data_IF_686503883831
#
_entry.id   IF_686503883831
#
_cell.length_a   1.000
_cell.length_b   1.000
_cell.length_c   1.000
_cell.angle_alpha   90.00
_cell.angle_beta   90.00
_cell.angle_gamma   90.00
#
_symmetry.space_group_name_H-M   'P 1'
#
loop_
_entity.id
_entity.type
_entity.pdbx_description
1 polymer ?
#
# COMPACT_ATOMS: atom_id res chain seq x y z
N UNK A 1 -41.56 -8.17 48.07
CA UNK A 1 -40.62 -9.53 48.18
C UNK A 1 -41.64 -10.66 48.43
N UNK A 2 -41.91 -11.26 47.39
CA UNK A 2 -42.62 -12.80 47.56
C UNK A 2 -42.52 -14.08 48.79
N UNK A 3 -43.51 -14.44 48.84
CA UNK A 3 -43.61 -15.72 49.68
C UNK A 3 -44.02 -15.24 51.40
N UNK A 4 -42.92 -15.71 52.32
CA UNK A 4 -43.25 -15.80 54.02
C UNK A 4 -43.43 -14.29 54.62
N UNK A 5 -42.21 -13.41 54.13
CA UNK A 5 -42.22 -12.15 54.35
C UNK A 5 -42.38 -11.11 53.12
N UNK A 6 -43.31 -11.16 52.21
CA UNK A 6 -43.64 -10.72 51.09
C UNK A 6 -45.25 -10.28 51.34
N UNK A 7 -45.53 -9.15 50.70
CA UNK A 7 -47.16 -8.40 50.52
C UNK A 7 -47.90 -9.30 49.55
N UNK A 8 -48.96 -9.14 50.25
CA UNK A 8 -50.25 -9.61 50.07
C UNK A 8 -50.07 -9.59 48.95
N UNK A 9 -50.14 -8.51 47.80
CA UNK A 9 -50.25 -8.05 46.74
C UNK A 9 -49.38 -9.04 45.73
N UNK A 10 -47.92 -8.96 46.42
CA UNK A 10 -46.86 -9.15 45.65
C UNK A 10 -47.33 -10.92 45.67
N UNK A 11 -48.10 -11.40 46.20
CA UNK A 11 -48.39 -13.21 46.33
C UNK A 11 -49.49 -13.89 45.75
N UNK A 12 -50.24 -12.76 45.94
CA UNK A 12 -51.58 -12.57 44.53
C UNK A 12 -51.24 -12.79 43.62
N UNK A 13 -50.08 -11.81 42.95
CA UNK A 13 -49.47 -11.70 41.79
C UNK A 13 -49.69 -13.32 41.02
N UNK A 14 -48.63 -13.41 42.00
CA UNK A 14 -47.75 -15.14 41.93
C UNK A 14 -48.75 -15.93 41.34
N UNK A 15 -49.80 -15.79 42.23
CA UNK A 15 -51.43 -16.95 42.32
C UNK A 15 -51.82 -16.77 41.70
N UNK A 16 -52.21 -15.31 40.58
CA UNK A 16 -53.46 -15.15 39.18
C UNK A 16 -52.18 -14.63 37.99
N UNK A 17 -51.30 -15.38 38.14
CA UNK A 17 -50.30 -15.44 37.13
C UNK A 17 -50.31 -16.86 36.02
N UNK A 18 -50.74 -16.79 34.68
CA UNK A 18 -50.28 -17.56 33.54
C UNK A 18 -49.23 -18.06 32.74
N UNK A 19 -48.43 -17.00 33.42
CA UNK A 19 -46.39 -17.22 33.13
C UNK A 19 -45.70 -17.23 34.24
N UNK A 20 -45.07 -17.66 35.06
CA UNK A 20 -44.40 -17.40 36.03
C UNK A 20 -42.56 -17.56 35.75
N UNK A 21 -41.96 -16.66 35.90
CA UNK A 21 -40.18 -16.70 35.55
C UNK A 21 -39.73 -16.82 36.65
N UNK A 22 -38.41 -17.55 37.18
CA UNK A 22 -38.19 -17.67 38.25
C UNK A 22 -36.17 -17.69 37.77
N UNK A 23 -35.71 -16.43 38.06
CA UNK A 23 -34.52 -16.08 38.16
C UNK A 23 -33.52 -16.13 39.16
N UNK A 24 -32.48 -17.40 39.03
CA UNK A 24 -31.67 -16.87 40.07
C UNK A 24 -32.22 -17.07 41.61
N UNK A 25 -33.82 -17.38 42.28
CA UNK A 25 -34.08 -17.75 43.59
C UNK A 25 -34.42 -18.97 43.48
N UNK A 26 -34.19 -19.39 44.63
CA UNK A 26 -35.12 -21.01 44.94
C UNK A 26 -36.32 -20.99 45.27
N UNK A 27 -36.89 -21.64 44.69
CA UNK A 27 -38.68 -21.72 45.13
C UNK A 27 -38.24 -22.56 46.28
N UNK A 28 -37.91 -22.59 47.87
CA UNK A 28 -37.33 -22.40 49.10
C UNK A 28 -39.05 -22.31 49.83
N UNK A 29 -39.24 -22.54 51.13
CA UNK A 29 -40.24 -22.54 51.87
C UNK A 29 -40.90 -21.07 52.24
N UNK A 30 -39.68 -20.72 52.16
CA UNK A 30 -39.85 -18.77 52.51
C UNK A 30 -40.06 -18.25 51.36
N UNK A 31 -39.96 -18.67 49.82
CA UNK A 31 -40.56 -18.18 48.77
C UNK A 31 -41.69 -18.49 48.34
N UNK A 32 -42.03 -19.98 48.26
CA UNK A 32 -43.57 -20.69 47.67
C UNK A 32 -43.92 -20.50 49.20
N UNK A 33 -44.03 -20.66 50.37
CA UNK A 33 -45.08 -20.78 51.01
C UNK A 33 -45.61 -22.48 51.17
N UNK A 34 -46.75 -22.24 51.34
CA UNK A 34 -47.38 -24.23 50.55
C UNK A 34 -47.09 -24.10 48.97
N UNK A 35 -46.51 -25.33 49.23
CA UNK A 35 -46.68 -25.83 47.55
C UNK A 35 -47.54 -26.63 47.09
N UNK A 36 -48.45 -27.02 47.66
CA UNK A 36 -49.45 -27.24 47.35
C UNK A 36 -50.96 -26.24 46.80
N UNK A 37 -50.70 -25.60 45.94
CA UNK A 37 -51.49 -24.48 45.16
C UNK A 37 -50.56 -23.44 44.92
N UNK A 38 -49.06 -23.39 44.96
CA UNK A 38 -48.35 -22.46 44.80
C UNK A 38 -48.82 -22.02 42.91
N UNK A 39 -48.68 -21.01 42.67
CA UNK A 39 -48.65 -20.35 41.27
C UNK A 39 -50.05 -21.68 40.86
N UNK A 40 -51.01 -21.78 40.61
CA UNK A 40 -51.62 -23.47 40.28
C UNK A 40 -52.16 -23.32 38.57
N UNK A 41 -52.19 -21.96 38.22
CA UNK A 41 -52.43 -21.94 36.55
C UNK A 41 -51.14 -21.29 35.61
N UNK A 42 -50.08 -21.18 36.44
CA UNK A 42 -48.85 -20.59 35.65
C UNK A 42 -48.05 -21.81 34.77
N UNK A 43 -47.68 -21.47 33.70
CA UNK A 43 -46.28 -22.04 33.09
C UNK A 43 -44.91 -22.04 33.74
N UNK A 44 -44.50 -22.52 33.95
CA UNK A 44 -43.14 -22.38 34.99
C UNK A 44 -41.96 -22.03 34.15
N UNK A 45 -41.50 -21.23 34.27
CA UNK A 45 -40.07 -21.23 33.70
C UNK A 45 -38.81 -21.15 35.27
N UNK A 46 -37.80 -22.00 35.21
CA UNK A 46 -36.82 -22.24 35.96
C UNK A 46 -35.73 -21.73 35.85
N UNK A 47 -34.86 -20.43 35.89
CA UNK A 47 -33.83 -20.53 35.50
C UNK A 47 -32.16 -20.39 36.65
N UNK A 48 -31.75 -21.28 36.73
CA UNK A 48 -30.36 -21.31 38.00
C UNK A 48 -29.00 -21.70 37.16
N UNK A 49 -28.17 -21.55 38.21
CA UNK A 49 -26.91 -22.03 37.79
C UNK A 49 -26.41 -23.24 38.75
N UNK A 50 -27.05 -23.35 39.54
CA UNK A 50 -26.84 -24.79 40.45
C UNK A 50 -28.34 -25.95 39.56
N UNK A 51 -28.07 -26.77 38.98
CA UNK A 51 -28.38 -27.47 38.62
C UNK A 51 -29.68 -28.42 39.59
N UNK A 52 -29.45 -28.25 40.74
CA UNK A 52 -29.82 -29.00 42.07
C UNK A 52 -31.26 -28.59 42.33
N UNK A 53 -31.41 -27.07 41.91
CA UNK A 53 -32.43 -26.53 42.30
C UNK A 53 -33.32 -26.54 41.42
N UNK A 54 -33.22 -26.77 39.93
CA UNK A 54 -34.37 -26.77 39.45
C UNK A 54 -35.11 -27.90 39.32
N UNK A 55 -36.54 -26.97 39.03
CA UNK A 55 -37.50 -28.60 39.59
C UNK A 55 -37.82 -29.26 40.81
N UNK A 56 -36.87 -28.57 42.07
CA UNK A 56 -36.47 -29.42 43.57
C UNK A 56 -37.65 -29.40 44.37
N UNK A 57 -38.57 -28.23 44.29
CA UNK A 57 -39.73 -28.35 44.88
C UNK A 57 -40.84 -27.93 44.47
N UNK A 58 -41.18 -27.31 43.44
CA UNK A 58 -41.80 -27.01 42.26
C UNK A 58 -41.52 -27.55 40.91
N UNK A 59 -42.43 -28.06 40.52
CA UNK A 59 -42.73 -28.94 38.95
C UNK A 59 -42.15 -27.86 38.34
N UNK A 60 -40.95 -27.55 37.32
CA UNK A 60 -40.84 -26.80 36.55
C UNK A 60 -40.96 -27.04 34.80
N UNK A 61 -41.82 -26.45 34.04
CA UNK A 61 -42.22 -26.59 32.47
C UNK A 61 -41.34 -26.53 32.01
N UNK A 62 -40.41 -25.43 32.00
CA UNK A 62 -38.89 -25.06 30.88
C UNK A 62 -37.70 -24.68 32.55
N UNK A 63 -36.88 -25.80 32.38
CA UNK A 63 -35.82 -26.01 33.05
C UNK A 63 -34.69 -25.32 32.19
N UNK A 64 -34.38 -23.98 32.62
CA UNK A 64 -32.74 -23.77 32.45
C UNK A 64 -31.73 -23.58 32.77
N UNK A 65 -30.97 -24.23 32.95
CA UNK A 65 -29.49 -24.82 33.98
C UNK A 65 -28.29 -23.90 33.82
N UNK A 66 -27.59 -22.11 33.93
CA UNK A 66 -26.91 -21.89 33.02
C UNK A 66 -27.11 -20.38 34.05
N UNK A 67 -26.08 -19.43 33.92
CA UNK A 67 -26.02 -18.42 34.36
C UNK A 67 -26.46 -17.63 33.81
N UNK A 68 -27.58 -16.61 34.15
CA UNK A 68 -28.52 -15.46 33.50
C UNK A 68 -27.64 -14.09 33.13
N UNK A 69 -26.34 -14.18 33.43
CA UNK A 69 -25.18 -13.40 33.08
C UNK A 69 -24.82 -13.57 31.85
N UNK A 70 -24.60 -12.66 30.92
CA UNK A 70 -23.83 -11.45 31.02
C UNK A 70 -23.57 -10.82 30.02
N UNK A 71 -24.62 -9.75 30.26
CA UNK A 71 -24.59 -8.55 29.78
C UNK A 71 -23.10 -7.81 30.57
N UNK A 72 -22.46 -7.40 30.16
CA UNK A 72 -20.95 -6.84 30.87
C UNK A 72 -19.84 -7.41 30.73
N UNK A 73 -19.57 -8.30 30.15
CA UNK A 73 -18.37 -8.59 29.47
C UNK A 73 -17.25 -7.16 29.30
N UNK A 74 -17.78 -6.87 28.15
CA UNK A 74 -17.22 -5.89 27.42
C UNK A 74 -17.36 -4.13 28.90
N UNK A 75 -18.03 -4.47 29.63
CA UNK A 75 -18.07 -3.21 30.87
C UNK A 75 -16.79 -3.64 31.59
N UNK A 76 -16.67 -4.65 32.11
CA UNK A 76 -16.08 -5.65 32.64
C UNK A 76 -14.31 -4.96 32.36
N UNK A 77 -14.29 -5.50 30.68
CA UNK A 77 -12.78 -5.21 29.96
C UNK A 77 -12.78 -3.65 30.19
N UNK A 78 -13.32 -2.99 29.74
CA UNK A 78 -13.79 -1.18 29.43
C UNK A 78 -13.63 -0.52 30.83
N UNK A 79 -14.39 -1.04 31.72
CA UNK A 79 -14.20 -1.16 33.38
C UNK A 79 -12.82 -1.54 34.28
N UNK A 80 -12.32 -2.18 33.71
CA UNK A 80 -10.60 -2.64 34.56
C UNK A 80 -9.61 -1.34 34.21
N UNK A 81 -9.80 -0.31 33.23
CA UNK A 81 -9.11 0.26 32.93
C UNK A 81 -9.57 1.96 33.44
N UNK A 82 -10.68 1.87 33.60
CA UNK A 82 -11.46 3.01 34.45
C UNK A 82 -11.20 2.82 35.92
N UNK A 83 -10.97 1.67 36.52
CA UNK A 83 -10.74 1.23 37.56
C UNK A 83 -9.43 1.19 38.59
N UNK A 84 -8.10 1.02 37.29
CA UNK A 84 -6.72 1.28 37.19
C UNK A 84 -6.38 2.55 37.08
N UNK A 85 -7.18 3.65 36.78
CA UNK A 85 -6.71 4.82 36.16
C UNK A 85 -5.91 4.42 34.91
N UNK A 86 -6.26 3.76 33.67
CA UNK A 86 -5.46 3.66 32.63
C UNK A 86 -6.41 4.22 31.67
N UNK A 87 -5.60 5.56 30.25
CA UNK A 87 -6.55 5.63 29.71
C UNK A 87 -6.91 4.92 28.69
N UNK A 88 -8.35 5.02 27.93
CA UNK A 88 -8.92 4.67 26.75
C UNK A 88 -8.95 5.54 25.91
N UNK A 89 -8.31 5.27 24.64
CA UNK A 89 -8.50 6.70 23.87
C UNK A 89 -9.13 6.28 22.60
N UNK A 90 -9.51 5.10 22.45
CA UNK A 90 -10.75 4.36 20.99
C UNK A 90 -10.66 3.06 21.87
N UNK A 91 -12.00 2.76 21.22
CA UNK A 91 -12.67 1.06 21.53
C UNK A 91 -13.23 1.15 20.34
N UNK A 92 -13.14 -0.01 19.99
CA UNK A 92 -13.74 -0.60 19.04
C UNK A 92 -14.12 -2.19 19.04
N UNK A 93 -15.47 -2.49 18.84
CA UNK A 93 -16.50 -3.94 19.50
C UNK A 93 -16.71 -4.44 18.39
N UNK A 94 -16.41 -5.99 17.80
CA UNK A 94 -17.43 -6.20 16.77
C UNK A 94 -17.34 -7.91 16.63
N UNK A 95 -17.99 -8.43 16.16
CA UNK A 95 -17.66 -10.24 16.00
C UNK A 95 -16.67 -10.88 15.37
N UNK A 96 -16.44 -11.66 15.46
CA UNK A 96 -14.93 -12.49 15.43
C UNK A 96 -15.55 -13.14 14.64
N UNK A 97 -14.35 -14.21 13.84
CA UNK A 97 -14.31 -15.52 12.78
C UNK A 97 -14.96 -16.44 13.51
N UNK A 98 -14.89 -16.40 14.96
CA UNK A 98 -15.49 -17.45 15.73
C UNK A 98 -16.65 -17.04 16.40
N UNK A 99 -18.26 -17.71 15.91
CA UNK A 99 -19.41 -18.02 16.13
C UNK A 99 -19.74 -17.70 17.65
N UNK A 100 -20.05 -16.74 18.46
CA UNK A 100 -19.90 -16.15 19.93
C UNK A 100 -19.00 -15.53 20.51
N UNK A 101 -17.83 -15.02 19.70
CA UNK A 101 -16.87 -14.46 20.43
C UNK A 101 -16.86 -12.69 19.64
N UNK A 102 -16.63 -12.30 20.29
CA UNK A 102 -16.22 -10.49 20.47
C UNK A 102 -15.01 -10.19 20.27
N UNK A 103 -14.00 -9.16 19.78
CA UNK A 103 -13.31 -9.09 19.10
C UNK A 103 -13.53 -7.07 20.08
N UNK A 104 -12.34 -7.01 20.79
CA UNK A 104 -12.46 -5.78 21.28
C UNK A 104 -11.01 -5.30 21.07
N UNK A 105 -11.08 -4.04 20.44
CA UNK A 105 -9.56 -3.34 20.15
C UNK A 105 -9.69 -1.94 21.02
N UNK A 106 -8.79 -1.73 21.74
CA UNK A 106 -8.63 -0.99 22.30
C UNK A 106 -7.22 -0.15 22.59
N UNK A 107 -7.08 0.86 22.46
CA UNK A 107 -5.92 2.29 22.55
C UNK A 107 -5.70 2.61 23.61
N UNK A 108 -4.73 2.82 24.14
CA UNK A 108 -4.59 3.30 25.23
C UNK A 108 -3.03 3.66 24.83
N UNK A 109 -2.72 5.00 25.89
CA UNK A 109 -1.45 5.17 26.24
C UNK A 109 -0.37 4.83 27.28
N UNK A 110 0.61 4.41 27.46
CA UNK A 110 1.52 3.65 28.55
C UNK A 110 2.44 3.43 28.62
N UNK A 111 3.34 3.58 29.39
CA UNK A 111 4.64 2.83 29.27
C UNK A 111 5.07 1.43 29.26
N UNK A 112 5.69 0.40 28.84
CA UNK A 112 6.04 -1.03 28.82
C UNK A 112 5.52 -1.63 29.99
N UNK A 113 5.75 -1.27 31.32
CA UNK A 113 5.16 -2.16 32.29
C UNK A 113 3.94 -1.63 32.83
N UNK A 114 3.28 -0.31 32.07
CA UNK A 114 1.57 -0.07 32.39
C UNK A 114 0.99 -0.88 31.08
N UNK A 115 1.58 -1.39 30.02
CA UNK A 115 1.04 -2.08 28.93
C UNK A 115 1.10 -3.87 29.78
N UNK A 116 2.34 -4.31 30.06
CA UNK A 116 2.65 -5.65 30.67
C UNK A 116 1.10 -5.35 31.55
N UNK A 117 1.07 -4.78 32.54
CA UNK A 117 0.27 -4.35 33.95
C UNK A 117 -1.22 -5.01 33.22
N UNK A 118 -1.94 -4.36 32.06
CA UNK A 118 -2.75 -4.22 31.37
C UNK A 118 -3.22 -5.47 31.06
N UNK A 119 -2.15 -6.04 30.21
CA UNK A 119 -1.89 -7.26 29.63
C UNK A 119 -2.61 -8.73 30.52
N UNK A 120 -1.57 -8.86 31.98
CA UNK A 120 -1.79 -9.58 32.91
C UNK A 120 -3.17 -9.17 33.88
N UNK A 121 -3.73 -8.26 33.56
CA UNK A 121 -5.08 -7.98 34.30
C UNK A 121 -6.18 -8.22 33.44
N UNK A 122 -6.03 -8.01 32.01
CA UNK A 122 -7.09 -9.07 31.18
C UNK A 122 -7.34 -10.50 31.27
N UNK A 123 -6.00 -10.40 31.30
CA UNK A 123 -5.98 -12.40 31.26
C UNK A 123 -6.52 -13.08 32.67
N UNK A 124 -6.69 -11.74 33.52
CA UNK A 124 -7.65 -11.97 34.83
C UNK A 124 -8.63 -12.08 35.00
N UNK A 125 -9.37 -11.91 33.90
CA UNK A 125 -10.96 -11.94 33.63
C UNK A 125 -11.23 -13.01 33.14
N UNK A 126 -12.20 -14.05 33.26
CA UNK A 126 -12.82 -14.96 32.89
C UNK A 126 -13.30 -15.71 31.90
N UNK A 127 -13.64 -14.29 31.36
CA UNK A 127 -13.90 -14.25 30.29
C UNK A 127 -12.91 -13.67 28.71
N UNK A 128 -11.72 -13.27 28.78
CA UNK A 128 -11.26 -12.56 27.91
C UNK A 128 -10.19 -13.69 27.69
N UNK A 129 -10.43 -14.27 26.23
CA UNK A 129 -9.92 -15.93 25.92
C UNK A 129 -8.52 -14.92 25.72
N UNK A 130 -8.07 -14.37 24.99
CA UNK A 130 -6.74 -14.13 24.32
C UNK A 130 -6.76 -12.67 24.41
N UNK A 131 -5.71 -11.67 24.58
CA UNK A 131 -4.75 -10.55 24.89
C UNK A 131 -3.70 -10.36 23.60
N UNK A 132 -3.69 -9.38 22.67
CA UNK A 132 -2.84 -9.75 21.60
C UNK A 132 -2.20 -7.87 21.73
N UNK A 133 -1.14 -7.80 22.52
CA UNK A 133 -0.33 -6.21 22.15
C UNK A 133 0.15 -6.17 20.95
N UNK A 134 -0.51 -5.27 20.13
CA UNK A 134 0.53 -5.03 19.10
C UNK A 134 1.66 -3.68 18.75
N UNK A 135 1.88 -3.29 20.17
CA UNK A 135 3.07 -2.37 20.18
C UNK A 135 4.09 -3.25 19.57
N UNK A 136 4.35 -4.54 19.81
CA UNK A 136 5.28 -5.48 19.48
C UNK A 136 5.54 -5.81 18.62
N UNK A 137 4.41 -5.60 17.69
CA UNK A 137 3.91 -6.76 16.30
C UNK A 137 3.26 -5.78 15.08
N UNK A 138 3.94 -6.25 13.51
CA UNK A 138 3.54 -5.30 12.76
C UNK A 138 1.79 -5.98 12.90
N UNK A 139 0.90 -4.65 12.67
CA UNK A 139 -0.22 -4.45 12.62
C UNK A 139 -1.07 -3.71 11.33
N UNK A 140 -1.79 -4.02 10.42
CA UNK A 140 -2.71 -3.28 9.81
C UNK A 140 -4.47 -2.56 10.79
N UNK A 141 -3.68 -1.58 11.06
CA UNK A 141 -4.70 -0.34 11.87
C UNK A 141 -4.98 0.39 10.68
N UNK A 142 -6.58 0.70 10.65
CA UNK A 142 -7.65 1.48 10.09
C UNK A 142 -8.51 2.01 10.73
N UNK A 143 -9.27 2.93 10.84
CA UNK A 143 -10.15 3.52 10.92
C UNK A 143 -11.22 4.33 9.84
N UNK A 144 -12.59 4.41 10.56
CA UNK A 144 -13.67 5.14 9.71
C UNK A 144 -14.39 6.34 9.73
N UNK A 145 -13.91 7.29 9.30
CA UNK A 145 -14.71 8.51 9.40
C UNK A 145 -16.27 9.14 8.52
N UNK A 146 -16.94 9.54 9.18
CA UNK A 146 -18.25 10.15 8.07
C UNK A 146 -18.16 11.50 8.74
N UNK A 147 -17.77 12.63 7.38
CA UNK A 147 -17.56 13.80 7.83
C UNK A 147 -18.66 14.43 6.88
N UNK A 148 -19.57 15.17 7.41
CA UNK A 148 -20.67 15.99 6.84
C UNK A 148 -19.84 17.17 6.84
N UNK A 149 -19.85 17.90 5.91
CA UNK A 149 -19.61 18.83 5.25
C UNK A 149 -20.51 20.11 4.80
N UNK A 150 -20.30 21.32 5.09
CA UNK A 150 -21.50 21.99 4.62
C UNK A 150 -20.80 22.13 2.72
N UNK A 151 -22.16 22.66 1.42
CA UNK A 151 -21.24 22.00 0.07
C UNK A 151 -22.38 22.67 -0.89
N UNK A 152 -21.92 24.12 -0.68
CA UNK A 152 -22.64 24.54 -1.54
C UNK A 152 -22.75 24.34 -3.03
N UNK A 153 -23.55 25.07 -4.22
CA UNK A 153 -23.13 24.55 -5.74
C UNK A 153 -21.54 24.60 -5.74
N UNK A 154 -21.10 25.92 -5.43
CA UNK A 154 -19.91 26.75 -6.10
C UNK A 154 -18.62 26.10 -5.06
N UNK A 155 -19.00 25.33 -4.01
CA UNK A 155 -17.95 24.63 -3.39
C UNK A 155 -17.65 23.48 -3.68
N UNK A 156 -18.67 22.54 -4.18
CA UNK A 156 -18.71 21.52 -4.80
C UNK A 156 -17.10 20.89 -5.42
N UNK A 157 -16.90 21.20 -6.45
CA UNK A 157 -15.87 21.08 -7.23
C UNK A 157 -14.78 20.64 -6.38
N UNK A 158 -14.54 21.60 -5.31
CA UNK A 158 -13.03 21.80 -4.23
C UNK A 158 -13.44 20.57 -3.19
N UNK A 159 -14.55 20.42 -2.74
CA UNK A 159 -14.59 19.62 -1.56
C UNK A 159 -14.74 18.17 -2.29
N UNK A 160 -15.03 17.86 -3.85
CA UNK A 160 -14.55 16.74 -4.41
C UNK A 160 -13.05 16.34 -4.75
N UNK A 161 -12.95 17.52 -4.50
CA UNK A 161 -10.54 17.28 -5.19
C UNK A 161 -10.23 17.02 -3.68
N UNK A 162 -10.64 17.55 -2.52
CA UNK A 162 -10.20 16.56 -1.56
C UNK A 162 -10.44 15.20 -1.17
N UNK A 163 -12.04 15.19 -1.85
CA UNK A 163 -12.63 13.12 -1.52
C UNK A 163 -11.55 12.57 -2.72
N UNK A 164 -11.64 12.98 -3.53
CA UNK A 164 -10.36 12.23 -4.35
C UNK A 164 -9.46 12.36 -4.36
N UNK A 165 -8.72 13.11 -3.52
CA UNK A 165 -7.31 13.43 -3.52
C UNK A 165 -6.71 12.28 -1.88
N UNK A 166 -7.88 11.88 -1.39
CA UNK A 166 -7.78 11.41 -0.14
C UNK A 166 -8.50 9.94 -0.59
N UNK A 167 -8.71 9.61 -1.95
CA UNK A 167 -9.72 8.22 -1.94
C UNK A 167 -10.55 7.86 -0.71
N UNK A 168 -11.36 8.88 -0.62
CA UNK A 168 -12.95 9.04 0.26
C UNK A 168 -13.67 8.51 -0.94
N UNK A 169 -14.88 8.48 -0.48
CA UNK A 169 -16.10 8.36 -1.20
C UNK A 169 -17.37 9.00 -0.47
N UNK A 170 -18.10 9.92 -1.76
CA UNK A 170 -19.23 10.78 -1.02
C UNK A 170 -20.44 9.95 -0.92
N UNK A 171 -20.90 9.54 0.26
CA UNK A 171 -21.94 8.80 0.54
C UNK A 171 -23.42 9.26 0.90
N UNK A 172 -23.52 10.55 0.60
CA UNK A 172 -24.76 11.22 0.65
C UNK A 172 -25.24 13.04 0.18
N UNK A 173 -25.87 13.07 -0.92
CA UNK A 173 -25.57 14.91 -1.19
C UNK A 173 -26.45 15.48 -0.89
N UNK A 174 -26.98 16.58 0.28
CA UNK A 174 -28.08 16.86 0.73
C UNK A 174 -28.12 18.25 -0.45
N UNK A 175 -28.96 19.30 -0.27
CA UNK A 175 -29.28 20.54 -1.19
C UNK A 175 -28.11 21.58 -0.68
N UNK A 176 -27.70 21.65 0.38
CA UNK A 176 -26.38 22.86 0.63
C UNK A 176 -25.13 21.73 1.75
N UNK A 177 -24.94 20.69 1.42
CA UNK A 177 -23.88 19.50 2.04
C UNK A 177 -23.49 18.00 1.57
N UNK A 178 -22.51 17.98 1.51
CA UNK A 178 -22.00 16.16 1.33
C UNK A 178 -21.93 15.18 2.65
N UNK A 179 -22.29 14.83 2.83
CA UNK A 179 -21.34 13.40 3.93
C UNK A 179 -20.57 12.48 2.87
N UNK A 180 -18.83 12.51 3.40
CA UNK A 180 -17.78 11.93 2.91
C UNK A 180 -17.66 10.62 3.97
N UNK A 181 -17.44 9.62 3.28
CA UNK A 181 -16.56 8.63 4.14
C UNK A 181 -15.02 8.33 3.49
N UNK A 182 -14.35 8.53 4.96
CA UNK A 182 -12.23 8.16 4.66
C UNK A 182 -12.79 6.84 5.76
N UNK A 183 -11.38 6.34 4.82
CA UNK A 183 -11.06 4.88 5.65
C UNK A 183 -9.47 5.46 5.57
N UNK A 184 -8.90 5.06 6.66
CA UNK A 184 -7.44 5.62 6.70
C UNK A 184 -6.81 4.57 7.66
N UNK A 185 -5.27 5.00 7.98
CA UNK A 185 -4.79 5.53 9.31
C UNK A 185 -4.95 6.69 9.80
N UNK A 186 -4.74 7.01 11.20
CA UNK A 186 -5.34 8.21 11.87
C UNK A 186 -4.59 9.27 11.37
N UNK A 187 -3.67 9.65 10.99
CA UNK A 187 -2.79 10.69 10.19
C UNK A 187 -3.89 11.35 8.77
N UNK A 188 -4.43 10.13 8.00
CA UNK A 188 -4.67 9.99 6.60
C UNK A 188 -6.40 11.02 6.99
N UNK A 189 -6.82 10.56 8.32
CA UNK A 189 -8.27 10.86 8.68
C UNK A 189 -8.20 12.05 8.93
N UNK A 190 -6.81 12.85 9.97
CA UNK A 190 -6.88 13.89 10.70
C UNK A 190 -6.44 14.36 9.51
N UNK A 191 -5.83 14.63 8.66
CA UNK A 191 -5.28 15.21 7.69
C UNK A 191 -6.88 15.87 6.32
N UNK A 192 -7.49 14.70 6.36
CA UNK A 192 -8.54 15.23 5.52
C UNK A 192 -9.47 16.08 6.63
N UNK A 193 -9.90 15.81 7.83
CA UNK A 193 -10.69 16.73 9.01
C UNK A 193 -9.73 18.19 8.16
N UNK A 194 -8.94 18.58 8.74
CA UNK A 194 -8.31 19.56 8.55
C UNK A 194 -8.43 20.03 7.02
N UNK A 195 -8.51 20.03 6.19
CA UNK A 195 -8.13 19.89 4.68
C UNK A 195 -9.96 20.27 4.50
N UNK A 196 -11.30 19.85 5.30
CA UNK A 196 -12.67 20.19 5.19
C UNK A 196 -12.69 21.22 6.43
N UNK A 197 -11.66 21.31 6.99
CA UNK A 197 -12.33 22.56 8.24
C UNK A 197 -12.83 24.00 7.47
N UNK A 198 -12.21 24.31 6.54
CA UNK A 198 -12.74 25.57 6.10
C UNK A 198 -13.76 25.57 5.47
N UNK A 199 -14.79 24.35 4.57
CA UNK A 199 -15.78 24.59 3.88
C UNK A 199 -16.77 24.20 5.26
N UNK A 200 -16.68 23.85 6.58
CA UNK A 200 -18.01 23.84 7.16
C UNK A 200 -17.69 23.12 7.74
N UNK A 201 -17.30 21.64 8.25
CA UNK A 201 -17.72 20.38 9.05
C UNK A 201 -18.94 20.97 10.11
N UNK A 202 -20.37 20.81 9.36
CA UNK A 202 -21.38 20.15 10.16
C UNK A 202 -21.32 18.87 11.51
N UNK A 203 -21.19 17.65 11.09
CA UNK A 203 -21.09 16.64 11.79
C UNK A 203 -19.82 15.61 11.72
N UNK A 204 -18.82 15.35 12.75
CA UNK A 204 -18.56 14.34 12.29
C UNK A 204 -18.53 12.79 13.10
N UNK A 205 -18.43 12.07 12.82
CA UNK A 205 -18.63 10.70 13.36
C UNK A 205 -17.49 9.52 13.01
N UNK A 206 -16.46 9.19 13.89
CA UNK A 206 -15.57 8.57 13.26
C UNK A 206 -15.12 7.15 14.68
N UNK A 207 -14.86 5.86 13.90
CA UNK A 207 -14.35 4.85 14.49
C UNK A 207 -13.31 4.90 15.66
N UNK A 208 -13.42 4.33 15.91
CA UNK A 208 -12.01 3.70 17.12
C UNK A 208 -11.45 3.08 15.75
N UNK A 209 -9.97 2.98 16.57
CA UNK A 209 -9.39 2.18 15.64
C UNK A 209 -9.62 0.36 15.58
N UNK A 210 -9.54 0.21 14.41
CA UNK A 210 -9.47 -1.79 14.36
C UNK A 210 -8.33 -2.32 13.90
N UNK A 211 -8.38 -2.61 14.44
CA UNK A 211 -6.59 -3.68 14.22
C UNK A 211 -6.65 -5.33 13.83
N UNK A 212 -5.81 -5.79 12.73
CA UNK A 212 -5.17 -7.01 12.96
C UNK A 212 -4.17 -6.98 12.84
N UNK A 213 -3.55 -8.48 13.03
CA UNK A 213 -2.10 -8.99 13.26
C UNK A 213 -1.51 -8.92 11.54
N UNK A 214 -0.82 -8.59 11.17
CA UNK A 214 -0.21 -8.56 10.01
C UNK A 214 0.71 -9.66 9.96
N UNK A 215 0.56 -11.15 9.89
CA UNK A 215 0.99 -11.97 10.12
C UNK A 215 2.63 -11.95 9.11
N UNK A 216 4.09 -11.86 10.18
CA UNK A 216 5.19 -11.75 9.65
C UNK A 216 5.30 -13.72 9.86
N UNK A 217 4.67 -13.99 10.14
CA UNK A 217 5.01 -15.74 10.28
C UNK A 217 4.65 -16.61 8.71
N UNK A 218 3.62 -16.30 8.02
CA UNK A 218 3.98 -16.70 7.25
C UNK A 218 5.01 -15.97 6.04
N UNK A 219 5.90 -15.53 6.75
CA UNK A 219 7.15 -15.16 5.88
C UNK A 219 8.47 -15.47 6.69
N UNK A 220 8.06 -16.03 8.11
CA UNK A 220 9.12 -16.28 8.78
C UNK A 220 10.27 -17.71 8.45
N UNK A 221 11.38 -17.42 8.48
CA UNK A 221 11.82 -18.52 7.85
C UNK A 221 11.93 -18.72 6.12
N UNK A 222 11.34 -18.11 5.70
CA UNK A 222 11.74 -17.80 4.48
C UNK A 222 12.56 -17.23 3.80
N UNK A 223 12.99 -17.13 2.08
CA UNK A 223 13.85 -16.60 2.03
C UNK A 223 12.58 -16.00 0.83
N UNK A 224 12.47 -14.55 1.09
CA UNK A 224 12.18 -13.36 -0.03
C UNK A 224 12.96 -12.96 -0.60
N UNK A 225 12.22 -13.48 -2.28
CA UNK A 225 13.47 -12.54 -3.29
C UNK A 225 12.28 -11.38 -3.77
N UNK A 226 13.28 -10.09 -3.75
CA UNK A 226 12.69 -8.93 -4.11
C UNK A 226 13.28 -8.75 -5.86
N UNK A 227 12.06 -8.77 -6.75
CA UNK A 227 12.60 -8.86 -8.06
C UNK A 227 12.57 -7.53 -8.65
N UNK A 228 14.17 -6.89 -8.99
CA UNK A 228 13.61 -5.59 -9.53
C UNK A 228 14.24 -4.66 -8.47
N UNK A 229 15.03 -3.61 -8.40
CA UNK A 229 15.27 -3.08 -7.53
C UNK A 229 15.23 -1.21 -8.16
N UNK A 230 14.20 -0.74 -8.75
CA UNK A 230 14.15 0.64 -8.91
C UNK A 230 13.69 1.15 -7.44
N UNK A 231 13.46 2.89 -7.16
CA UNK A 231 13.27 3.35 -5.65
C UNK A 231 12.33 2.71 -5.00
N UNK A 232 11.02 1.77 -5.34
CA UNK A 232 10.52 1.24 -4.58
C UNK A 232 11.05 -0.22 -4.30
N UNK A 233 11.76 -1.28 -5.03
CA UNK A 233 12.36 -2.17 -4.55
C UNK A 233 13.48 -2.55 -3.38
N UNK A 234 14.15 -0.72 -3.77
CA UNK A 234 15.42 -0.30 -2.59
C UNK A 234 14.44 -0.29 -1.38
N UNK A 235 13.60 0.83 -0.74
CA UNK A 235 12.69 1.34 -0.13
C UNK A 235 11.91 -0.25 0.68
N UNK A 236 11.45 -1.52 -0.37
CA UNK A 236 11.03 -2.53 0.14
C UNK A 236 11.52 -3.55 0.84
N UNK A 237 12.72 -3.61 0.03
CA UNK A 237 13.80 -4.99 0.30
C UNK A 237 14.41 -4.15 1.79
N UNK A 238 14.42 -3.18 2.08
CA UNK A 238 14.94 -2.09 3.15
C UNK A 238 13.91 -2.64 4.06
N UNK A 239 12.55 -2.12 4.17
CA UNK A 239 11.65 -2.38 5.40
C UNK A 239 11.54 -3.73 5.42
N UNK A 240 12.48 -4.77 5.03
CA UNK A 240 11.75 -6.26 4.98
C UNK A 240 13.18 -6.85 5.98
N UNK A 241 14.21 -6.21 5.49
CA UNK A 241 15.22 -6.41 6.08
C UNK A 241 15.74 -6.32 7.66
N UNK A 242 14.93 -4.71 7.75
CA UNK A 242 14.82 -4.36 9.02
C UNK A 242 13.44 -4.96 10.14
N UNK A 243 12.51 -5.11 9.19
CA UNK A 243 11.60 -6.09 9.88
C UNK A 243 11.76 -7.76 10.16
N UNK A 244 13.73 -7.87 9.93
CA UNK A 244 14.48 -9.33 10.68
C UNK A 244 13.61 -10.33 9.86
N UNK A 245 13.69 -9.91 8.01
CA UNK A 245 13.54 -11.24 7.28
C UNK A 245 14.35 -11.62 6.50
N UNK A 246 14.59 -13.02 6.14
CA UNK A 246 15.48 -13.16 5.11
C UNK A 246 15.02 -12.39 3.43
N UNK A 247 15.90 -11.62 3.11
CA UNK A 247 15.65 -10.78 2.04
C UNK A 247 17.04 -11.25 0.73
N UNK A 248 16.20 -11.88 -0.15
CA UNK A 248 17.21 -11.72 -1.64
C UNK A 248 16.67 -10.70 -2.50
N UNK A 249 17.42 -9.83 -2.47
CA UNK A 249 16.92 -8.79 -3.88
C UNK A 249 17.79 -9.86 -5.23
N UNK A 250 16.99 -10.40 -6.15
CA UNK A 250 17.29 -10.48 -7.51
C UNK A 250 16.91 -9.22 -8.40
N UNK A 251 17.67 -8.49 -8.79
CA UNK A 251 17.34 -7.70 -10.10
C UNK A 251 17.01 -8.86 -11.43
N UNK A 252 15.76 -8.74 -11.75
CA UNK A 252 16.07 -9.07 -13.43
C UNK A 252 17.16 -8.59 -13.56
N UNK A 253 18.34 -9.54 -14.21
CA UNK A 253 19.80 -9.02 -14.79
C UNK A 253 19.05 -7.53 -15.91
N UNK A 254 19.68 -6.81 -15.35
CA UNK A 254 19.51 -5.59 -16.47
C UNK A 254 20.06 -5.47 -17.89
N UNK A 255 19.30 -6.13 -18.78
CA UNK A 255 20.08 -6.25 -20.12
C UNK A 255 20.04 -5.19 -20.50
N UNK A 256 21.21 -4.58 -21.20
CA UNK A 256 21.37 -3.12 -21.60
C UNK A 256 20.79 -3.14 -22.73
N UNK A 257 19.46 -3.13 -22.81
CA UNK A 257 18.73 -3.15 -23.73
C UNK A 257 17.06 -3.22 -23.69
N UNK A 258 16.23 -2.77 -24.41
CA UNK A 258 14.77 -2.88 -24.13
C UNK A 258 14.33 -4.28 -24.46
N UNK A 259 13.18 -4.24 -23.61
CA UNK A 259 12.66 -5.81 -23.24
C UNK A 259 12.46 -6.42 -24.77
N UNK A 260 12.01 -6.03 -25.73
CA UNK A 260 11.47 -6.38 -26.77
C UNK A 260 12.62 -7.33 -27.54
N UNK A 261 13.94 -6.60 -27.69
CA UNK A 261 15.39 -7.10 -28.11
C UNK A 261 15.65 -7.85 -27.29
N UNK A 262 15.89 -8.07 -26.12
CA UNK A 262 16.06 -9.42 -25.25
C UNK A 262 15.43 -10.42 -25.71
N UNK A 263 14.33 -10.63 -26.08
CA UNK A 263 13.82 -11.62 -26.98
C UNK A 263 13.91 -12.22 -28.36
N UNK A 264 14.59 -10.85 -29.08
CA UNK A 264 14.69 -11.22 -30.14
C UNK A 264 16.07 -11.62 -30.32
N UNK A 265 17.33 -10.72 -29.61
CA UNK A 265 18.27 -11.20 -30.22
C UNK A 265 18.64 -12.97 -29.29
N UNK A 266 17.77 -13.43 -28.41
CA UNK A 266 18.02 -14.78 -28.01
C UNK A 266 17.14 -15.45 -29.03
N UNK A 267 16.07 -15.07 -29.61
CA UNK A 267 15.68 -16.03 -30.80
C UNK A 267 16.68 -16.43 -31.75
N UNK A 268 17.63 -15.39 -32.08
CA UNK A 268 18.29 -14.79 -33.08
C UNK A 268 19.48 -16.17 -32.92
N UNK A 269 20.01 -16.27 -31.83
CA UNK A 269 20.62 -17.23 -31.77
C UNK A 269 22.07 -16.54 -30.38
N UNK A 270 21.67 -14.96 -30.49
CA UNK A 270 22.61 -13.94 -30.06
C UNK A 270 22.29 -13.53 -28.19
N UNK A 271 22.45 -13.08 -27.88
CA UNK A 271 22.50 -12.22 -26.30
C UNK A 271 22.29 -11.13 -26.10
N UNK A 272 22.03 -10.29 -25.16
CA UNK A 272 22.11 -9.29 -24.55
C UNK A 272 22.98 -8.69 -23.66
N UNK A 273 24.27 -8.26 -23.39
CA UNK A 273 25.13 -8.37 -22.32
C UNK A 273 24.11 -7.85 -20.85
N UNK A 274 24.65 -8.49 -20.09
CA UNK A 274 23.78 -8.61 -18.22
C UNK A 274 24.80 -7.70 -17.58
N UNK A 275 24.12 -7.37 -16.54
CA UNK A 275 24.73 -6.98 -15.20
C UNK A 275 24.55 -7.83 -14.57
N UNK A 276 25.47 -8.52 -13.22
CA UNK A 276 24.95 -9.20 -12.05
C UNK A 276 25.27 -8.27 -10.84
N UNK A 277 24.62 -7.59 -9.66
CA UNK A 277 25.03 -7.40 -8.67
C UNK A 277 24.51 -8.41 -7.38
N UNK A 278 25.41 -8.32 -6.40
CA UNK A 278 24.62 -9.04 -5.23
C UNK A 278 25.08 -8.01 -4.26
N UNK A 279 23.78 -7.62 -3.17
CA UNK A 279 24.09 -6.62 -2.32
C UNK A 279 23.92 -7.99 -0.54
N UNK A 280 23.56 -8.51 -0.64
CA UNK A 280 23.52 -9.97 0.50
C UNK A 280 23.74 -11.79 0.17
N UNK A 281 24.44 -12.12 0.42
CA UNK A 281 24.20 -13.59 0.17
C UNK A 281 24.63 -14.31 1.33
N UNK A 282 22.61 -14.35 2.04
CA UNK A 282 22.31 -15.05 3.22
C UNK A 282 22.69 -16.89 2.87
N UNK A 283 22.77 -17.31 2.05
CA UNK A 283 22.70 -18.74 1.08
C UNK A 283 24.18 -19.01 1.00
N UNK A 284 25.58 -18.45 0.35
CA UNK A 284 26.35 -18.66 0.01
C UNK A 284 25.83 -19.13 -1.33
N UNK A 285 25.12 -18.91 -1.92
CA UNK A 285 24.31 -18.87 -3.67
C UNK A 285 23.71 -18.27 -4.18
N UNK A 286 24.35 -16.92 -3.89
CA UNK A 286 23.45 -16.21 -4.94
C UNK A 286 23.78 -15.24 -5.77
N UNK A 287 25.12 -15.36 -6.24
CA UNK A 287 26.00 -15.33 -7.37
C UNK A 287 25.73 -16.37 -8.57
N UNK A 288 25.82 -17.74 -7.92
CA UNK A 288 25.88 -18.75 -8.79
C UNK A 288 23.72 -18.59 -9.25
N UNK A 289 22.99 -18.66 -8.79
CA UNK A 289 21.93 -18.45 -9.17
C UNK A 289 21.46 -17.57 -9.85
N UNK A 290 22.11 -16.08 -9.56
CA UNK A 290 22.16 -14.77 -10.41
C UNK A 290 23.09 -15.32 -12.29
N UNK A 291 23.98 -15.99 -12.13
CA UNK A 291 24.59 -16.32 -13.14
C UNK A 291 23.96 -17.65 -13.90
N UNK A 292 23.20 -18.54 -13.32
CA UNK A 292 22.38 -19.66 -14.00
C UNK A 292 20.86 -18.86 -14.55
N UNK A 293 20.59 -17.78 -13.82
CA UNK A 293 19.72 -17.05 -14.43
C UNK A 293 20.05 -16.11 -15.76
N UNK A 294 21.20 -15.88 -15.15
CA UNK A 294 21.74 -15.04 -16.53
C UNK A 294 21.88 -16.13 -18.01
N UNK A 295 22.55 -17.00 -17.88
CA UNK A 295 22.76 -17.62 -18.91
C UNK A 295 21.13 -18.71 -19.22
N UNK A 296 20.18 -18.70 -18.75
CA UNK A 296 18.37 -18.97 -18.49
C UNK A 296 17.53 -18.16 -19.71
N UNK A 297 18.56 -16.68 -19.49
CA UNK A 297 17.71 -15.24 -20.48
C UNK A 297 18.89 -15.52 -21.68
N UNK A 298 19.66 -15.73 -21.46
CA UNK A 298 20.81 -15.61 -22.88
C UNK A 298 22.02 -14.42 -22.61
N UNK A 299 21.98 -14.03 -21.58
CA UNK A 299 22.83 -12.94 -21.89
C UNK A 299 24.41 -13.46 -21.49
N UNK A 300 24.34 -14.43 -21.03
CA UNK A 300 25.73 -14.77 -20.92
C UNK A 300 26.79 -14.92 -22.48
N UNK A 301 25.69 -15.25 -23.33
CA UNK A 301 26.47 -15.46 -24.37
C UNK A 301 26.50 -14.02 -25.03
N UNK A 302 26.45 -12.50 -24.50
CA UNK A 302 27.34 -11.43 -24.87
C UNK A 302 27.80 -11.12 -23.88
N UNK A 303 28.36 -11.64 -22.73
CA UNK A 303 28.77 -11.39 -21.64
C UNK A 303 28.14 -10.81 -20.04
N UNK A 304 28.74 -11.15 -19.27
CA UNK A 304 27.67 -10.99 -17.59
C UNK A 304 29.04 -10.34 -17.03
N UNK A 305 28.56 -8.93 -16.72
CA UNK A 305 29.62 -7.78 -15.69
C UNK A 305 29.26 -7.88 -14.30
N UNK A 306 30.32 -8.14 -13.29
CA UNK A 306 29.46 -8.00 -11.98
C UNK A 306 29.23 -6.73 -11.63
N UNK A 307 28.85 -6.10 -10.88
CA UNK A 307 28.44 -4.60 -10.48
C UNK A 307 28.06 -4.81 -8.74
N UNK A 308 27.76 -3.35 -8.78
CA UNK A 308 27.05 -3.14 -7.06
C UNK A 308 25.36 -2.89 -7.44
N UNK A 309 24.82 -2.57 -6.54
CA UNK A 309 23.24 -1.93 -6.79
C UNK A 309 23.73 -0.13 -7.35
N UNK A 310 24.65 -0.13 -6.17
CA UNK A 310 24.76 1.59 -6.13
C UNK A 310 25.04 1.83 -7.48
N UNK A 311 26.58 1.16 -8.22
CA UNK A 311 26.53 1.21 -9.63
C UNK A 311 25.45 1.65 -10.61
N UNK A 312 25.13 -0.10 -10.51
CA UNK A 312 24.01 0.00 -11.46
C UNK A 312 22.86 1.08 -11.44
N UNK A 313 22.52 1.14 -10.15
CA UNK A 313 21.37 1.97 -10.67
C UNK A 313 21.83 3.39 -10.59
N UNK A 314 22.66 4.16 -10.38
CA UNK A 314 23.77 5.13 -10.45
C UNK A 314 24.07 5.47 -12.49
N UNK A 315 24.70 4.81 -12.66
CA UNK A 315 24.83 4.69 -14.14
C UNK A 315 23.58 4.10 -15.13
N UNK A 316 23.12 3.38 -15.06
CA UNK A 316 21.66 3.24 -15.51
C UNK A 316 20.80 4.27 -16.00
N UNK A 317 20.57 5.01 -14.70
CA UNK A 317 19.47 6.17 -14.45
C UNK A 317 19.98 7.50 -14.96
N UNK A 318 21.76 7.59 -15.32
CA UNK A 318 22.88 7.92 -15.41
C UNK A 318 22.36 8.36 -17.28
N UNK A 319 22.98 6.80 -17.54
CA UNK A 319 22.57 6.79 -19.01
C UNK A 319 21.47 6.77 -20.18
N UNK A 320 20.48 6.74 -19.46
CA UNK A 320 19.27 6.57 -19.92
C UNK A 320 18.93 8.36 -19.94
N UNK A 321 19.15 9.23 -19.07
CA UNK A 321 18.99 10.60 -18.88
C UNK A 321 19.73 11.53 -19.67
N UNK A 322 21.43 11.28 -19.68
CA UNK A 322 22.15 12.22 -19.93
C UNK A 322 22.72 12.08 -21.63
N UNK A 323 22.07 10.51 -21.72
CA UNK A 323 22.69 10.36 -23.42
C UNK A 323 21.75 8.82 -23.64
N UNK A 324 21.49 8.01 -23.54
CA UNK A 324 20.51 7.00 -24.69
C UNK A 324 19.49 7.68 -24.63
N UNK A 325 18.40 8.53 -23.99
CA UNK A 325 17.10 8.71 -24.03
C UNK A 325 17.04 10.38 -24.18
N UNK A 326 17.38 11.17 -23.33
CA UNK A 326 16.81 12.20 -22.57
C UNK A 326 17.90 13.13 -23.85
N UNK A 327 19.16 12.57 -23.33
CA UNK A 327 20.36 13.40 -24.66
C UNK A 327 20.28 13.49 -25.76
N UNK A 328 20.05 12.21 -26.56
CA UNK A 328 19.86 11.90 -27.86
C UNK A 328 18.39 12.29 -28.48
N UNK A 329 17.57 12.35 -27.66
CA UNK A 329 16.33 12.80 -28.75
C UNK A 329 16.51 14.40 -28.45
N UNK A 330 16.78 15.26 -27.41
CA UNK A 330 16.98 16.39 -27.45
C UNK A 330 18.24 17.24 -28.40
N UNK A 331 19.19 16.09 -28.70
CA UNK A 331 20.05 16.48 -29.82
C UNK A 331 19.43 16.97 -31.17
N UNK A 332 18.51 15.56 -31.24
CA UNK A 332 18.39 15.05 -32.81
C UNK A 332 16.53 16.49 -33.15
N UNK A 333 16.21 16.75 -32.02
CA UNK A 333 15.53 18.17 -32.12
C UNK A 333 15.65 19.05 -32.16
N UNK A 334 16.84 19.40 -31.96
CA UNK A 334 17.69 20.84 -31.76
C UNK A 334 17.63 21.09 -33.08
N UNK A 335 18.48 19.94 -34.05
CA UNK A 335 19.27 19.57 -35.05
C UNK A 335 18.13 19.62 -36.13
N UNK A 336 16.92 19.36 -35.95
CA UNK A 336 15.86 19.39 -36.73
C UNK A 336 15.27 21.26 -36.74
N UNK A 337 15.04 21.34 -35.49
CA UNK A 337 14.58 22.50 -35.24
C UNK A 337 15.51 23.87 -35.87
N UNK A 338 16.82 22.91 -35.89
CA UNK A 338 17.77 24.73 -36.55
C UNK A 338 17.78 24.57 -37.79
N UNK A 339 17.50 23.50 -38.73
CA UNK A 339 17.12 23.32 -39.95
C UNK A 339 15.86 23.88 -40.44
N UNK A 340 14.77 23.57 -40.31
CA UNK A 340 13.36 23.97 -40.09
C UNK A 340 13.40 25.54 -40.13
N UNK A 341 13.53 25.76 -39.01
CA UNK A 341 13.85 27.37 -38.65
C UNK A 341 14.80 27.90 -39.82
N UNK A 342 15.68 27.61 -40.35
CA UNK A 342 16.70 27.70 -41.32
C UNK A 342 15.83 27.83 -42.87
N UNK A 343 14.97 27.26 -42.84
CA UNK A 343 13.76 27.06 -44.04
C UNK A 343 14.39 25.63 -44.85
N UNK A 344 15.10 25.10 -44.47
CA UNK A 344 15.21 23.81 -45.09
C UNK A 344 13.67 22.78 -44.69
N UNK A 345 13.16 21.87 -46.30
CA UNK A 345 12.54 20.66 -45.72
C UNK A 345 12.35 20.00 -45.08
N UNK A 346 11.23 19.66 -44.04
CA UNK A 346 11.05 18.68 -42.84
C UNK A 346 11.68 17.56 -42.94
N UNK A 347 11.50 16.93 -44.34
CA UNK A 347 11.74 15.64 -44.77
C UNK A 347 13.27 15.55 -45.12
N UNK A 348 13.84 16.28 -45.47
CA UNK A 348 15.17 16.45 -45.65
C UNK A 348 15.95 16.48 -43.81
N UNK A 349 15.03 17.69 -42.68
CA UNK A 349 15.85 17.55 -41.56
C UNK A 349 16.02 16.50 -40.87
N UNK A 350 14.39 15.54 -40.93
CA UNK A 350 14.25 14.46 -40.71
C UNK A 350 15.38 13.24 -40.99
N UNK A 351 15.76 13.28 -42.18
CA UNK A 351 16.62 12.12 -42.86
C UNK A 351 17.52 12.72 -42.16
N UNK A 352 18.30 13.60 -42.34
CA UNK A 352 19.62 14.15 -41.74
C UNK A 352 20.06 14.24 -40.13
N UNK A 353 18.77 14.34 -39.20
CA UNK A 353 18.77 14.23 -37.78
C UNK A 353 18.61 12.76 -36.96
N UNK A 354 17.81 12.72 -37.78
CA UNK A 354 17.13 10.72 -37.21
C UNK A 354 17.34 9.96 -37.76
N UNK A 355 16.82 9.70 -39.11
CA UNK A 355 16.95 8.21 -39.95
C UNK A 355 18.27 8.47 -40.47
N UNK A 356 19.45 8.63 -40.77
CA UNK A 356 20.78 8.52 -40.56
C UNK A 356 21.34 8.22 -39.54
N UNK A 357 21.27 8.26 -38.20
CA UNK A 357 21.51 8.13 -37.37
C UNK A 357 22.07 7.06 -36.24
N UNK A 358 20.78 5.88 -37.34
CA UNK A 358 20.65 4.71 -36.67
C UNK A 358 22.29 3.81 -37.67
N UNK A 359 22.42 4.27 -38.78
CA UNK A 359 23.63 3.85 -39.86
C UNK A 359 24.99 4.22 -38.49
N UNK A 360 25.07 5.45 -38.40
CA UNK A 360 25.92 6.28 -37.23
C UNK A 360 26.17 5.00 -36.20
N UNK A 361 25.14 5.03 -35.24
CA UNK A 361 25.12 4.25 -34.34
C UNK A 361 25.13 2.49 -34.33
N UNK A 362 25.14 2.00 -35.19
CA UNK A 362 25.07 0.58 -35.92
C UNK A 362 26.69 0.43 -36.11
N UNK A 363 27.62 1.25 -36.51
CA UNK A 363 29.06 1.33 -36.97
C UNK A 363 29.77 1.27 -35.89
N UNK A 364 29.08 2.29 -35.13
CA UNK A 364 29.73 2.85 -33.62
C UNK A 364 29.96 1.58 -32.91
N UNK A 365 28.63 0.64 -32.80
CA UNK A 365 28.08 -0.74 -31.89
C UNK A 365 29.46 -1.72 -32.60
N UNK A 366 29.41 -1.81 -34.02
CA UNK A 366 30.24 -2.91 -34.21
C UNK A 366 31.47 -2.68 -34.15
N UNK A 367 32.31 -1.63 -34.31
CA UNK A 367 33.62 -1.56 -34.22
C UNK A 367 34.10 -0.34 -33.21
N UNK A 368 33.14 0.84 -32.90
CA UNK A 368 33.92 1.57 -31.89
C UNK A 368 33.95 3.33 -32.79
N UNK A 369 34.01 3.87 -32.05
CA UNK A 369 34.22 5.38 -32.88
C UNK A 369 35.32 5.29 -33.63
N UNK A 370 36.19 4.27 -33.96
CA UNK A 370 37.29 4.59 -34.69
C UNK A 370 36.86 3.88 -36.19
N UNK A 371 36.00 2.70 -36.17
CA UNK A 371 35.31 1.88 -37.37
C UNK A 371 34.03 2.63 -37.95
N UNK A 372 33.44 3.88 -37.06
CA UNK A 372 32.57 4.64 -37.87
C UNK A 372 33.32 5.38 -38.30
N UNK A 373 34.18 6.14 -38.19
CA UNK A 373 35.09 7.51 -38.69
C UNK A 373 35.70 7.05 -39.94
N UNK A 374 36.42 5.56 -39.53
CA UNK A 374 36.91 4.54 -41.19
C UNK A 374 35.59 4.45 -42.46
N UNK A 375 35.14 4.71 -41.89
CA UNK A 375 33.69 4.05 -42.61
C UNK A 375 32.86 5.53 -42.98
N UNK A 376 32.89 6.39 -43.03
CA UNK A 376 32.46 7.79 -43.11
C UNK A 376 33.59 8.76 -44.25
N UNK A 377 32.72 9.38 -45.21
CA UNK A 377 33.84 10.49 -45.49
C UNK A 377 34.97 11.47 -44.91
N UNK A 378 35.73 11.52 -45.30
CA UNK A 378 36.54 12.54 -45.08
C UNK A 378 36.09 14.11 -44.22
N UNK A 379 35.30 14.26 -45.28
CA UNK A 379 34.09 15.75 -45.25
C UNK A 379 33.70 15.19 -43.65
N UNK A 380 32.66 14.64 -43.94
CA UNK A 380 32.20 13.96 -42.64
C UNK A 380 32.95 13.65 -41.20
N UNK A 381 34.14 13.19 -41.08
CA UNK A 381 35.35 12.85 -40.23
C UNK A 381 35.87 14.00 -39.82
N UNK A 382 35.95 15.04 -40.70
CA UNK A 382 36.58 16.21 -40.08
C UNK A 382 35.39 17.06 -39.66
N UNK A 383 34.49 17.04 -39.94
CA UNK A 383 33.17 17.27 -39.40
C UNK A 383 33.03 17.38 -37.91
N UNK A 384 32.76 16.42 -37.67
CA UNK A 384 33.12 15.72 -36.20
C UNK A 384 34.09 16.03 -35.39
N UNK A 385 35.01 16.42 -36.11
CA UNK A 385 36.35 16.68 -34.36
C UNK A 385 36.31 18.29 -34.65
N UNK A 386 35.94 18.90 -35.68
CA UNK A 386 35.88 20.41 -35.00
C UNK A 386 34.82 20.81 -35.06
N UNK A 387 32.76 20.08 -35.16
CA UNK A 387 31.99 20.36 -34.82
C UNK A 387 31.56 20.01 -33.82
N UNK A 388 31.88 18.95 -33.52
CA UNK A 388 31.40 17.74 -32.02
C UNK A 388 31.46 18.87 -30.63
N UNK A 389 32.89 19.38 -30.44
CA UNK A 389 33.15 20.03 -29.22
C UNK A 389 32.70 21.83 -29.45
N UNK A 390 31.79 22.03 -30.39
CA UNK A 390 31.27 23.05 -30.38
C UNK A 390 29.61 22.71 -30.14
N UNK A 391 29.09 21.92 -30.29
CA UNK A 391 27.99 21.34 -29.87
C UNK A 391 27.73 20.82 -28.45
N UNK A 392 28.61 19.87 -28.01
CA UNK A 392 28.73 19.02 -27.07
C UNK A 392 30.16 19.89 -26.21
N UNK A 393 29.55 20.68 -25.12
CA UNK A 393 30.33 21.76 -24.82
C UNK A 393 31.11 21.42 -23.27
N UNK A 394 32.31 22.10 -22.48
CA UNK A 394 31.80 21.94 -21.09
C UNK A 394 31.18 22.31 -20.62
N UNK A 395 30.12 23.21 -20.64
CA UNK A 395 28.62 23.89 -20.41
C UNK A 395 27.84 22.33 -20.34
N UNK A 396 28.14 21.41 -21.46
CA UNK A 396 27.06 20.30 -21.66
C UNK A 396 27.54 19.15 -20.92
N UNK A 397 28.90 18.79 -20.33
CA UNK A 397 29.48 18.25 -19.44
C UNK A 397 29.22 18.28 -17.87
N UNK A 398 29.12 19.65 -17.94
CA UNK A 398 28.73 20.35 -16.60
C UNK A 398 27.48 20.28 -16.07
N UNK A 399 26.27 20.48 -17.44
CA UNK A 399 25.26 19.88 -16.94
C UNK A 399 25.03 18.14 -16.34
N UNK A 400 25.68 17.38 -17.69
CA UNK A 400 25.69 16.13 -17.03
C UNK A 400 26.22 15.64 -15.60
N UNK A 401 27.12 16.69 -14.89
CA UNK A 401 27.49 16.53 -13.73
C UNK A 401 26.30 16.48 -13.08
N UNK A 402 25.64 17.68 -13.11
CA UNK A 402 24.85 17.93 -12.48
C UNK A 402 23.80 16.60 -12.05
N UNK A 403 23.18 16.39 -13.38
CA UNK A 403 22.21 14.98 -13.66
C UNK A 403 22.75 13.95 -12.67
N UNK A 404 23.62 14.02 -12.79
CA UNK A 404 24.41 12.53 -12.07
C UNK A 404 24.22 12.78 -10.45
N UNK A 405 24.69 14.03 -10.09
CA UNK A 405 24.70 14.94 -8.73
C UNK A 405 23.53 14.64 -8.35
N UNK A 406 22.34 14.90 -8.75
CA UNK A 406 20.91 14.75 -8.66
C UNK A 406 20.52 13.43 -8.31
N UNK A 407 20.67 12.61 -9.32
CA UNK A 407 20.76 11.24 -9.00
C UNK A 407 21.63 10.52 -7.78
N UNK A 408 22.75 10.43 -7.91
CA UNK A 408 23.20 10.18 -6.89
C UNK A 408 22.47 10.67 -5.28
N UNK A 409 22.12 12.38 -5.50
CA UNK A 409 21.10 12.87 -3.53
C UNK A 409 19.83 12.16 -4.08
N UNK A 410 19.77 11.03 -4.61
CA UNK A 410 17.86 10.80 -4.51
C UNK A 410 17.10 12.01 -4.87
N UNK A 411 17.77 12.91 -5.54
CA UNK A 411 16.80 14.04 -5.70
C UNK A 411 15.57 13.72 -7.04
N UNK A 412 16.28 12.58 -8.34
CA UNK A 412 15.44 12.32 -8.83
C UNK A 412 14.91 11.43 -8.71
N UNK A 413 15.32 10.62 -8.07
CA UNK A 413 14.00 9.35 -7.53
C UNK A 413 12.73 9.82 -7.00
N UNK A 414 13.10 10.72 -5.83
CA UNK A 414 11.60 11.61 -4.63
C UNK A 414 10.97 12.30 -5.86
N UNK A 415 11.65 12.65 -6.75
CA UNK A 415 10.93 13.72 -7.82
C UNK A 415 10.36 12.85 -8.37
N UNK A 416 10.77 11.86 -9.34
CA UNK A 416 9.65 11.24 -10.12
C UNK A 416 8.51 10.02 -9.18
N UNK A 417 8.92 10.39 -7.88
CA UNK A 417 8.18 9.30 -6.84
C UNK A 417 6.87 10.28 -6.96
N UNK A 418 6.88 11.75 -6.39
CA UNK A 418 5.86 12.39 -6.50
C UNK A 418 5.07 12.75 -7.60
N UNK A 419 5.93 12.74 -8.65
CA UNK A 419 5.39 12.64 -10.05
C UNK A 419 4.17 11.85 -10.09
N UNK A 420 4.25 10.53 -9.73
CA UNK A 420 3.51 8.96 -9.89
C UNK A 420 2.50 9.53 -8.90
N UNK A 421 2.85 10.01 -7.71
CA UNK A 421 1.46 10.17 -6.90
C UNK A 421 1.14 11.12 -7.05
N UNK A 422 1.25 12.05 -7.64
CA UNK A 422 0.46 13.19 -8.26
C UNK A 422 -0.39 13.07 -9.51
N UNK A 423 -0.23 11.55 -9.72
CA UNK A 423 -1.24 11.08 -11.12
C UNK A 423 -0.56 11.27 -12.17
N UNK A 424 0.51 11.19 -12.22
CA UNK A 424 1.42 11.88 -13.43
C UNK A 424 1.01 13.18 -14.20
N UNK A 425 1.02 14.37 -14.37
CA UNK A 425 0.61 15.24 -14.67
C UNK A 425 1.42 15.38 -15.57
N UNK A 426 3.07 15.94 -14.93
CA UNK A 426 4.07 16.63 -16.03
C UNK A 426 4.21 15.07 -16.63
N UNK A 427 4.51 14.09 -16.54
CA UNK A 427 4.44 12.92 -17.63
C UNK A 427 3.22 13.23 -18.84
N UNK A 428 2.16 13.01 -18.61
CA UNK A 428 1.41 13.12 -19.36
C UNK A 428 1.33 14.71 -20.25
N UNK A 429 1.71 15.37 -19.46
CA UNK A 429 1.30 16.64 -20.71
C UNK A 429 2.75 16.66 -21.90
N UNK A 430 3.71 16.08 -21.22
CA UNK A 430 5.39 16.10 -21.64
C UNK A 430 4.67 15.23 -22.99
N UNK A 431 4.32 13.88 -22.52
CA UNK A 431 3.69 12.90 -23.57
C UNK A 431 3.21 13.72 -24.79
N UNK A 432 1.92 14.45 -24.50
CA UNK A 432 1.31 14.80 -25.58
C UNK A 432 1.72 15.85 -26.34
N UNK A 433 2.71 17.07 -25.93
CA UNK A 433 3.85 17.74 -26.46
C UNK A 433 4.71 17.28 -27.25
N UNK A 434 5.39 15.79 -26.72
CA UNK A 434 6.34 15.41 -27.79
C UNK A 434 5.47 14.52 -28.86
N UNK A 435 4.36 14.07 -29.07
CA UNK A 435 4.03 13.32 -29.65
C UNK A 435 3.30 14.13 -30.81
N UNK A 436 2.97 15.49 -30.81
CA UNK A 436 2.52 16.60 -31.41
C UNK A 436 3.88 17.45 -32.24
N UNK A 437 4.87 17.08 -31.55
CA UNK A 437 6.55 17.62 -32.31
C UNK A 437 6.22 17.36 -33.83
N UNK A 438 6.74 17.90 -34.46
CA UNK A 438 6.85 18.42 -35.52
C UNK A 438 7.86 16.84 -36.89
N UNK A 439 8.83 16.80 -36.42
CA UNK A 439 9.42 15.70 -36.20
C UNK A 439 8.85 14.34 -35.96
N UNK A 440 8.03 14.13 -35.15
CA UNK A 440 7.08 13.04 -35.23
C UNK A 440 5.94 12.55 -36.23
N UNK A 441 5.40 14.07 -35.95
CA UNK A 441 4.49 14.20 -37.85
C UNK A 441 5.17 13.92 -39.07
N UNK A 442 5.57 14.39 -39.36
CA UNK A 442 6.71 14.25 -40.52
C UNK A 442 7.24 12.79 -40.87
N UNK A 443 7.98 12.72 -39.48
CA UNK A 443 8.33 10.91 -39.53
C UNK A 443 7.75 9.88 -39.56
N UNK A 444 6.61 10.03 -39.01
CA UNK A 444 5.27 9.24 -38.80
C UNK A 444 5.23 8.84 -40.78
N UNK A 445 4.83 9.86 -41.11
CA UNK A 445 4.40 10.13 -42.93
C UNK A 445 5.72 9.27 -43.61
N UNK A 446 6.40 9.42 -43.23
CA UNK A 446 7.73 9.14 -43.69
C UNK A 446 8.37 7.43 -43.70
N UNK A 447 7.82 7.15 -42.25
CA UNK A 447 7.93 5.68 -41.70
C UNK A 447 6.85 4.92 -42.75
N UNK A 448 6.05 5.28 -42.79
CA UNK A 448 5.08 4.79 -43.59
C UNK A 448 5.23 4.06 -45.17
N UNK A 449 6.11 4.80 -46.07
CA UNK A 449 6.34 4.48 -47.34
C UNK A 449 7.32 3.76 -47.25
N UNK A 450 8.27 3.32 -46.04
CA UNK A 450 9.32 2.55 -46.18
C UNK A 450 9.23 1.31 -45.45
N UNK A 451 8.82 0.43 -46.76
CA UNK A 451 8.17 -0.59 -46.21
C UNK A 451 9.36 -2.07 -45.75
N UNK A 452 10.27 -1.94 -45.25
CA UNK A 452 11.37 -2.26 -43.97
C UNK A 452 10.99 -2.02 -42.92
N UNK A 453 10.87 -1.30 -42.79
CA UNK A 453 10.58 -0.82 -41.08
C UNK A 453 8.79 -1.53 -40.57
N UNK A 454 8.40 -1.73 -41.65
CA UNK A 454 6.93 -2.44 -41.10
C UNK A 454 7.27 -4.30 -41.03
N UNK A 455 7.44 -4.22 -39.75
CA UNK A 455 7.49 -5.85 -39.18
C UNK A 455 6.88 -6.10 -38.05
#
# INVERSE_FOLDING_TARGET
MPGMHGTYTSNQAIQKSDLLINIGARFDDRVTGKLDGFAPHAKIVHIDIDPAEIGKNIATDIPIVGDVKTPGVLQRVSGLFGRRGFNIESITVGQSEEPGLSRMVIVTIGDDKTLEQIEKQLYKIIDVIKVVDFSLKPMVARELALIKVKAEPSERPEILGVVETFRASVVDVGPGSLIVQVVGDTDKIDAMIELLKPYGIRELSRTGITALDAELSVLKGKTIAVIGYGSQGHAQAQNLRDSGLNVVIGLREAPKSPGHMVRRTYVEGFGVPGLIAIEQDATGKAKDIGLAYAKGIGCTRAGVIETSFREETETDLFGEQAVLCGGVSALVKAGFETLTEAGYAPEMAYFECLHELKLIVDLMYEGGLASMRDSISNTAEYGDYVTGPRVVTEDTKKAMKEVLTDIQQGKFARDFILENQSGRAFLTATRRNEAEHPIEVVGGQLREMMHWIKK
#
